data_IF_579115855596
#
_entry.id   IF_579115855596
#
_cell.length_a   1.000
_cell.length_b   1.000
_cell.length_c   1.000
_cell.angle_alpha   90.00
_cell.angle_beta   90.00
_cell.angle_gamma   90.00
#
_symmetry.space_group_name_H-M   'P 1'
#
loop_
_entity.id
_entity.type
_entity.pdbx_description
1 polymer ?
#
# COMPACT_ATOMS: atom_id res chain seq x y z
N UNK A 1 -8.12 20.56 8.22
CA UNK A 1 -6.76 19.98 7.26
C UNK A 1 -6.98 18.38 7.77
N UNK A 2 -7.37 17.55 6.79
CA UNK A 2 -7.96 16.27 6.81
C UNK A 2 -6.39 16.00 7.85
N UNK A 3 -6.67 14.73 8.77
CA UNK A 3 -5.96 13.77 9.47
C UNK A 3 -5.73 12.43 8.77
N UNK A 4 -4.24 12.20 8.65
CA UNK A 4 -3.99 10.76 8.00
C UNK A 4 -4.10 9.74 9.37
N UNK A 5 -4.77 8.86 9.37
CA UNK A 5 -5.14 7.41 10.78
C UNK A 5 -4.20 6.62 9.96
N UNK A 6 -2.56 6.53 10.44
CA UNK A 6 -1.76 5.58 10.05
C UNK A 6 -1.60 4.25 11.21
N UNK A 7 -1.79 3.24 10.87
CA UNK A 7 -2.33 2.14 10.73
C UNK A 7 -0.80 1.17 10.77
N UNK A 8 -0.84 0.48 12.10
CA UNK A 8 0.75 -0.42 11.37
C UNK A 8 0.63 -1.27 10.41
N UNK A 9 1.70 -1.85 9.63
CA UNK A 9 1.71 -2.47 8.77
C UNK A 9 1.22 -4.31 9.13
N UNK A 10 1.49 -3.84 10.30
CA UNK A 10 1.32 -5.91 10.80
C UNK A 10 -0.20 -6.13 11.34
N UNK A 11 -0.97 -4.92 10.90
CA UNK A 11 -2.79 -4.87 11.43
C UNK A 11 -3.21 -4.42 9.28
N UNK A 12 -2.43 -5.04 8.69
CA UNK A 12 -2.70 -4.54 7.44
C UNK A 12 -3.79 -6.00 7.11
N UNK A 13 -5.08 -5.64 6.93
CA UNK A 13 -6.61 -7.02 6.62
C UNK A 13 -5.89 -6.83 4.84
N UNK A 14 -5.82 -8.70 4.63
CA UNK A 14 -5.71 -8.99 3.54
C UNK A 14 -6.75 -8.41 2.46
N UNK A 15 -7.53 -8.02 2.39
CA UNK A 15 -8.59 -7.39 1.54
C UNK A 15 -7.87 -6.06 0.60
N UNK A 16 -7.08 -5.67 1.55
CA UNK A 16 -6.23 -4.51 1.03
C UNK A 16 -5.33 -4.62 0.12
N UNK A 17 -5.01 -5.77 -0.09
CA UNK A 17 -4.23 -6.49 -1.25
C UNK A 17 -5.00 -7.06 -2.69
N UNK A 18 -5.64 -6.13 -2.91
CA UNK A 18 -6.40 -5.74 -4.15
C UNK A 18 -5.74 -5.44 -5.49
N UNK A 19 -4.54 -4.65 -5.17
CA UNK A 19 -4.23 -3.97 -6.56
C UNK A 19 -4.41 -2.21 -6.26
N UNK A 20 -5.11 -1.91 -5.17
CA UNK A 20 -5.35 -0.62 -5.50
C UNK A 20 -3.89 -0.13 -4.55
N UNK A 21 -3.71 1.49 -4.97
CA UNK A 21 -2.75 2.58 -4.62
C UNK A 21 -3.27 2.63 -2.79
N UNK A 22 -2.59 2.49 -2.31
CA UNK A 22 -2.21 2.83 -0.37
C UNK A 22 -1.22 3.89 -0.21
N UNK A 23 -1.22 4.51 0.79
CA UNK A 23 -0.50 5.63 1.39
C UNK A 23 1.09 4.64 2.61
N UNK A 24 1.92 4.37 2.33
CA UNK A 24 2.84 3.88 3.36
C UNK A 24 3.81 4.92 3.74
N UNK A 25 4.24 4.58 5.26
CA UNK A 25 5.21 4.95 5.77
C UNK A 25 6.47 4.69 5.93
N UNK A 26 7.58 5.06 4.95
CA UNK A 26 8.81 4.04 4.58
C UNK A 26 9.95 4.55 4.77
N UNK A 27 10.90 4.41 5.30
CA UNK A 27 12.22 5.06 5.23
C UNK A 27 12.35 6.85 5.91
N UNK A 28 11.11 7.27 6.51
CA UNK A 28 10.96 8.19 7.08
C UNK A 28 10.08 9.64 6.17
N UNK A 29 9.55 8.61 5.09
CA UNK A 29 9.00 9.45 4.26
C UNK A 29 7.24 8.54 3.81
N UNK A 30 6.65 9.89 3.53
CA UNK A 30 5.61 8.81 2.28
C UNK A 30 5.40 8.72 0.90
N UNK A 31 5.00 7.06 1.10
CA UNK A 31 5.32 6.59 -0.41
C UNK A 31 3.63 6.12 -0.78
N UNK A 32 3.48 5.76 -1.88
CA UNK A 32 2.20 5.42 -2.54
C UNK A 32 3.02 3.68 -3.46
N UNK A 33 1.98 3.02 -2.77
CA UNK A 33 2.62 1.73 -3.46
C UNK A 33 1.03 0.87 -3.46
N UNK A 34 1.30 -0.08 -4.18
CA UNK A 34 -0.39 -0.88 -4.81
C UNK A 34 0.70 -2.85 -4.40
N UNK A 35 -0.26 -3.13 -4.38
CA UNK A 35 -0.41 -4.80 -4.14
C UNK A 35 0.17 -5.51 -5.54
N UNK A 36 0.97 -5.91 -5.67
CA UNK A 36 1.79 -6.05 -7.06
C UNK A 36 2.30 -8.06 -7.01
N UNK A 37 2.38 -8.38 -8.55
CA UNK A 37 3.19 -9.35 -8.52
C UNK A 37 4.35 -9.59 -9.56
N UNK A 38 5.50 -9.69 -8.45
CA UNK A 38 7.01 -9.78 -8.96
C UNK A 38 6.98 -11.39 -9.96
N UNK A 39 7.49 -11.33 -11.20
CA UNK A 39 8.05 -12.20 -11.91
C UNK A 39 9.43 -12.71 -11.55
N UNK A 40 9.67 -13.80 -10.82
CA UNK A 40 10.97 -14.41 -10.37
C UNK A 40 11.65 -15.44 -11.48
N UNK A 41 10.74 -16.04 -12.35
CA UNK A 41 11.24 -17.26 -13.58
C UNK A 41 9.77 -17.57 -14.51
N UNK A 42 10.16 -18.33 -15.20
CA UNK A 42 9.77 -18.24 -16.53
C UNK A 42 7.72 -18.48 -15.80
N UNK A 43 7.80 -19.54 -15.09
CA UNK A 43 6.19 -19.50 -14.55
C UNK A 43 6.11 -18.97 -12.63
N UNK A 44 7.10 -18.87 -12.41
CA UNK A 44 7.37 -18.15 -10.86
C UNK A 44 7.02 -16.80 -10.95
N UNK A 45 6.12 -16.51 -9.41
CA UNK A 45 5.80 -15.05 -9.20
C UNK A 45 5.80 -15.29 -7.58
N UNK A 46 6.22 -14.19 -6.76
CA UNK A 46 5.50 -13.86 -5.82
C UNK A 46 5.08 -12.37 -5.67
N UNK A 47 4.10 -12.53 -4.57
CA UNK A 47 3.34 -10.92 -4.68
C UNK A 47 3.92 -10.16 -3.61
N UNK A 48 4.48 -8.88 -3.17
CA UNK A 48 4.42 -8.02 -2.50
C UNK A 48 3.72 -6.53 -2.83
N UNK A 49 4.20 -5.75 -1.59
CA UNK A 49 3.72 -4.46 -2.48
C UNK A 49 4.88 -3.99 -2.99
N UNK A 50 4.36 -2.82 -4.51
CA UNK A 50 5.19 -2.39 -4.99
C UNK A 50 4.95 -0.86 -5.31
N UNK A 51 6.41 -0.19 -5.18
CA UNK A 51 6.15 1.07 -5.45
C UNK A 51 5.94 1.99 -7.02
N UNK A 52 5.06 2.76 -7.27
CA UNK A 52 4.61 2.87 -9.18
C UNK A 52 6.07 3.05 -9.38
N UNK A 53 7.37 3.12 -9.26
CA UNK A 53 8.39 2.71 -9.63
C UNK A 53 8.55 1.61 -9.92
N UNK A 54 7.76 0.39 -9.76
CA UNK A 54 7.98 -0.93 -10.00
C UNK A 54 9.12 -1.59 -8.80
N UNK A 55 9.49 -0.82 -8.22
CA UNK A 55 10.18 -1.48 -7.07
C UNK A 55 9.98 -2.30 -5.62
N UNK A 56 9.86 -3.04 -5.29
CA UNK A 56 9.67 -3.12 -3.89
C UNK A 56 9.89 -2.32 -2.82
N UNK A 57 8.88 -2.41 -2.26
CA UNK A 57 8.21 -1.20 -1.17
C UNK A 57 9.00 -1.47 0.47
N UNK A 58 10.08 -1.42 1.10
CA UNK A 58 10.99 -1.54 1.70
C UNK A 58 11.28 -0.55 2.73
N UNK A 59 11.00 -1.10 4.21
CA UNK A 59 11.17 -0.26 5.24
C UNK A 59 9.60 -0.12 6.09
N UNK A 60 8.42 -0.32 4.95
CA UNK A 60 7.41 0.11 5.78
C UNK A 60 7.13 -0.26 6.79
N UNK A 61 6.33 0.60 7.79
CA UNK A 61 6.14 0.79 9.45
C UNK A 61 4.07 1.00 9.76
N UNK A 62 3.98 1.49 8.52
CA UNK A 62 2.71 1.60 8.43
C UNK A 62 1.78 1.45 7.56
N UNK A 63 0.80 1.76 7.58
CA UNK A 63 0.10 2.36 6.10
C UNK A 63 -1.68 2.93 5.79
N UNK A 64 -1.99 3.91 5.31
CA UNK A 64 -3.51 4.89 5.19
C UNK A 64 -4.08 4.17 3.82
N UNK A 65 -5.43 3.66 4.64
CA UNK A 65 -6.02 4.10 2.71
C UNK A 65 -6.52 5.81 2.45
N UNK A 66 -6.03 5.75 0.98
CA UNK A 66 -6.24 7.16 0.28
C UNK A 66 -7.67 7.38 0.24
N UNK A 67 -8.04 8.37 0.98
CA UNK A 67 -9.46 8.71 1.23
C UNK A 67 -9.22 10.13 0.09
N UNK A 68 -10.25 10.30 -0.78
CA UNK A 68 -10.85 11.15 -1.73
C UNK A 68 -10.84 11.98 -0.77
N UNK A 69 -10.20 13.63 -0.66
CA UNK A 69 -11.09 14.60 0.12
C UNK A 69 -12.73 14.87 0.20
N UNK A 70 -13.38 14.42 -1.09
CA UNK A 70 -14.77 14.36 -1.20
C UNK A 70 -15.24 12.43 -1.58
N UNK A 71 -14.68 11.96 0.04
CA UNK A 71 -15.47 10.39 -0.48
C UNK A 71 -16.51 10.66 0.69
N UNK A 72 -17.74 10.73 0.55
CA UNK A 72 -19.02 9.99 1.02
C UNK A 72 -18.58 8.71 0.08
N UNK A 73 -19.55 7.78 1.01
CA UNK A 73 -20.23 6.50 0.07
C UNK A 73 -20.56 5.69 1.60
N UNK A 74 -22.09 5.75 1.83
CA UNK A 74 -22.49 4.44 1.60
C UNK A 74 -22.33 3.97 3.36
N UNK A 75 -23.51 4.17 4.10
CA UNK A 75 -23.98 3.81 5.58
C UNK A 75 -24.78 4.77 6.34
#
# INVERSE_FOLDING_TARGET
MGRIDWIPIAEMPDHLKDGRDLLFWSDDEAVIALWDKFITGEDDYYEDWATREGGNLMGATHFAEINAPDWPLAG
#
